data_IF_715422272981
#
_entry.id   IF_715422272981
#
_cell.length_a   1.000
_cell.length_b   1.000
_cell.length_c   1.000
_cell.angle_alpha   90.00
_cell.angle_beta   90.00
_cell.angle_gamma   90.00
#
_symmetry.space_group_name_H-M   'P 1'
#
loop_
_entity.id
_entity.type
_entity.pdbx_description
1 polymer ?
#
# COMPACT_ATOMS: atom_id res chain seq x y z
N UNK A 1 -13.28 2.01 -3.19
CA UNK A 1 -12.65 0.74 -3.57
C UNK A 1 -11.46 0.96 -4.39
N UNK A 2 -10.48 0.35 -3.55
CA UNK A 2 -9.08 0.68 -4.75
C UNK A 2 -8.77 -1.14 -4.41
N UNK A 3 -7.64 -1.17 -6.20
CA UNK A 3 -6.85 -2.18 -6.83
C UNK A 3 -5.75 -2.04 -7.19
N UNK A 4 -4.63 -2.65 -6.76
CA UNK A 4 -3.08 -1.87 -7.30
C UNK A 4 -2.17 -3.29 -7.39
N UNK A 5 -1.12 -3.00 -8.62
CA UNK A 5 0.08 -3.63 -8.49
C UNK A 5 0.66 -3.47 -8.41
N UNK A 6 1.41 -4.58 -6.94
CA UNK A 6 2.91 -3.93 -6.41
C UNK A 6 3.96 -4.83 -6.69
N UNK A 7 5.08 -4.16 -7.25
CA UNK A 7 6.17 -4.65 -7.79
C UNK A 7 7.56 -4.14 -6.66
N UNK A 8 7.80 -5.04 -5.74
CA UNK A 8 8.94 -4.97 -4.81
C UNK A 8 10.24 -4.29 -6.19
N UNK A 9 10.96 -3.28 -5.72
CA UNK A 9 11.84 -2.90 -5.46
C UNK A 9 13.64 -2.80 -5.13
N UNK A 10 12.89 -2.96 -3.70
CA UNK A 10 14.13 -2.91 -2.37
C UNK A 10 13.38 -3.81 -0.98
N UNK A 11 13.80 -4.88 -1.60
CA UNK A 11 13.32 -6.13 -0.90
C UNK A 11 14.38 -6.81 0.76
N UNK A 12 15.66 -6.60 0.82
CA UNK A 12 16.45 -6.94 1.72
C UNK A 12 16.22 -7.12 2.99
N UNK A 13 15.42 -6.29 3.49
CA UNK A 13 14.94 -6.33 4.94
C UNK A 13 13.78 -7.47 4.95
N UNK A 14 13.51 -8.01 3.97
CA UNK A 14 11.80 -9.46 3.90
C UNK A 14 12.62 -10.17 3.37
N UNK A 15 13.72 -10.11 2.60
CA UNK A 15 14.27 -11.09 1.73
C UNK A 15 16.17 -11.34 2.04
N UNK A 16 16.44 -11.88 2.80
CA UNK A 16 17.85 -11.74 3.18
C UNK A 16 18.60 -12.83 2.27
N UNK A 17 19.76 -12.32 2.06
CA UNK A 17 20.62 -13.35 0.84
C UNK A 17 20.85 -14.58 1.67
N UNK A 18 20.24 -15.67 1.05
CA UNK A 18 20.60 -17.18 0.93
C UNK A 18 19.40 -17.64 1.50
N UNK A 19 18.09 -17.03 1.67
CA UNK A 19 16.94 -17.25 1.98
C UNK A 19 15.53 -17.18 0.71
N UNK A 20 14.29 -17.97 0.75
CA UNK A 20 13.25 -17.32 0.34
C UNK A 20 12.67 -16.11 0.46
N UNK A 21 12.30 -15.51 -1.01
CA UNK A 21 11.63 -14.21 -0.54
C UNK A 21 10.51 -14.03 -0.11
N UNK A 22 9.90 -13.31 0.82
CA UNK A 22 8.34 -13.16 1.47
C UNK A 22 7.84 -11.31 1.00
N UNK A 23 8.44 -10.72 -0.25
CA UNK A 23 8.24 -9.40 -0.56
C UNK A 23 8.12 -9.57 -2.10
N UNK A 24 7.02 -10.60 -3.05
CA UNK A 24 7.38 -10.79 -4.23
C UNK A 24 6.54 -9.85 -4.93
N UNK A 25 5.99 -9.89 -6.09
CA UNK A 25 5.35 -9.05 -6.65
C UNK A 25 3.38 -9.79 -6.40
N UNK A 26 3.08 -9.11 -6.65
CA UNK A 26 1.63 -8.93 -5.82
C UNK A 26 0.37 -8.06 -6.31
N UNK A 27 -0.45 -8.40 -5.09
CA UNK A 27 -1.50 -7.42 -5.67
C UNK A 27 -2.47 -6.73 -4.20
N UNK A 28 -3.10 -5.18 -4.32
CA UNK A 28 -3.29 -4.61 -3.11
C UNK A 28 -4.75 -4.42 -3.32
N UNK A 29 -5.48 -4.54 -2.17
CA UNK A 29 -6.85 -3.83 -2.08
C UNK A 29 -7.14 -3.21 -1.08
N UNK A 30 -7.96 -2.05 -1.42
CA UNK A 30 -7.94 -0.98 -0.26
C UNK A 30 -8.99 -0.32 -0.39
N UNK A 31 -9.83 -0.21 0.79
CA UNK A 31 -10.81 0.87 1.31
C UNK A 31 -10.80 1.76 1.59
N UNK A 32 -10.38 3.04 0.90
CA UNK A 32 -10.11 4.45 1.45
C UNK A 32 -11.68 4.95 2.11
N UNK A 33 -11.77 5.90 2.80
CA UNK A 33 -12.83 6.78 3.23
C UNK A 33 -12.04 8.18 2.94
N UNK A 34 -12.14 8.71 2.29
CA UNK A 34 -11.83 10.80 2.59
C UNK A 34 -13.10 11.67 2.37
N UNK A 35 -12.81 12.73 3.44
CA UNK A 35 -13.73 13.94 2.65
C UNK A 35 -13.08 14.55 1.64
N UNK A 36 -13.70 15.55 0.80
CA UNK A 36 -13.12 16.30 0.54
C UNK A 36 -13.63 17.58 0.31
N UNK A 37 -12.84 18.84 0.45
CA UNK A 37 -13.04 20.16 0.26
C UNK A 37 -13.02 20.54 -0.64
N UNK A 38 -13.99 21.94 -0.56
CA UNK A 38 -13.98 22.69 -1.65
C UNK A 38 -12.36 22.91 -2.69
N UNK A 39 -11.47 23.05 -2.16
CA UNK A 39 -10.63 23.20 -2.76
C UNK A 39 -9.37 22.45 -2.88
N UNK A 40 -10.21 20.83 -2.95
CA UNK A 40 -9.36 19.82 -3.33
C UNK A 40 -8.71 19.06 -2.25
N UNK A 41 -8.74 19.45 -0.96
CA UNK A 41 -7.65 19.11 -0.30
C UNK A 41 -8.86 17.80 0.24
N UNK A 42 -8.75 17.12 0.87
CA UNK A 42 -9.33 16.23 1.49
C UNK A 42 -8.45 15.05 2.07
N UNK A 43 -9.01 14.45 3.35
CA UNK A 43 -8.10 13.41 4.38
C UNK A 43 -9.09 12.52 4.78
N UNK A 44 -8.73 11.75 4.89
CA UNK A 44 -9.52 10.15 5.45
C UNK A 44 -8.89 9.23 5.84
N UNK A 45 -8.98 8.16 6.04
CA UNK A 45 -8.72 6.59 6.50
C UNK A 45 -8.82 5.69 5.62
N UNK A 46 -8.24 4.48 5.90
CA UNK A 46 -8.54 3.24 4.71
C UNK A 46 -7.94 2.00 5.60
N UNK A 47 -8.29 0.93 5.23
CA UNK A 47 -7.66 -0.33 5.39
C UNK A 47 -7.50 -0.74 3.80
N UNK A 48 -6.28 -1.27 4.08
CA UNK A 48 -5.95 -1.77 2.77
C UNK A 48 -4.86 -3.24 2.94
N UNK A 49 -4.84 -4.50 2.32
CA UNK A 49 -4.26 -5.42 1.93
C UNK A 49 -3.79 -6.00 0.63
N UNK A 50 -2.31 -6.28 0.97
CA UNK A 50 -1.34 -6.82 -0.03
C UNK A 50 -1.35 -8.08 -0.37
N UNK A 51 -1.41 -9.27 -1.36
CA UNK A 51 -1.41 -10.38 -1.06
C UNK A 51 -0.03 -10.38 -1.94
N UNK A 52 0.89 -10.96 -1.59
CA UNK A 52 2.03 -11.17 -2.29
C UNK A 52 3.14 -12.46 -2.13
N UNK A 53 3.61 -12.96 -3.64
CA UNK A 53 4.38 -14.21 -3.24
C UNK A 53 4.98 -14.74 -2.14
N UNK A 54 4.61 -15.67 -1.65
CA UNK A 54 5.67 -16.10 -0.23
C UNK A 54 6.40 -16.93 -0.70
N UNK A 55 7.37 -17.69 -2.01
CA UNK A 55 7.79 -18.21 -2.84
C UNK A 55 8.19 -19.22 -1.80
N UNK A 56 7.18 -20.15 -0.99
CA UNK A 56 7.05 -21.38 -0.19
C UNK A 56 7.29 -21.17 1.03
N UNK A 57 7.77 -19.99 1.67
CA UNK A 57 8.23 -20.17 3.23
C UNK A 57 6.78 -19.68 3.56
N UNK A 58 6.15 -18.84 2.92
CA UNK A 58 4.36 -18.84 3.01
C UNK A 58 3.90 -19.30 2.16
N UNK A 59 2.14 -19.94 2.76
CA UNK A 59 1.25 -19.91 1.33
C UNK A 59 0.67 -19.00 -0.15
N UNK A 60 0.73 -17.69 1.09
CA UNK A 60 0.77 -16.44 0.78
C UNK A 60 1.47 -15.15 1.70
N UNK A 61 2.11 -14.20 1.41
CA UNK A 61 2.50 -13.20 2.55
C UNK A 61 1.52 -11.98 2.06
N UNK A 62 0.62 -11.85 3.25
CA UNK A 62 -0.31 -10.87 3.56
C UNK A 62 0.51 -9.63 4.46
N UNK A 63 0.10 -8.87 3.43
CA UNK A 63 0.57 -7.38 4.31
C UNK A 63 -0.93 -6.45 4.64
N UNK A 64 -1.39 -6.29 5.72
CA UNK A 64 -2.46 -5.65 6.07
C UNK A 64 -2.30 -4.04 6.98
N UNK A 65 -2.54 -3.41 6.48
CA UNK A 65 -2.24 -1.65 6.81
C UNK A 65 -3.48 -1.21 7.39
N UNK A 66 -3.51 -0.34 8.21
CA UNK A 66 -4.68 0.80 8.79
C UNK A 66 -3.77 2.29 8.29
N UNK A 67 -4.23 2.82 7.17
CA UNK A 67 -3.41 4.38 6.70
C UNK A 67 -4.49 5.35 7.46
N UNK A 68 -3.62 6.64 7.68
CA UNK A 68 -4.15 8.08 7.73
C UNK A 68 -3.83 8.39 6.06
N UNK A 69 -5.04 9.28 5.57
CA UNK A 69 -4.81 9.35 4.18
C UNK A 69 -5.13 10.77 3.96
N UNK A 70 -3.83 11.31 2.95
CA UNK A 70 -4.19 13.11 2.71
C UNK A 70 -3.89 13.02 1.30
N UNK A 71 -5.03 13.68 0.58
CA UNK A 71 -5.05 14.04 -1.09
C UNK A 71 -5.32 15.28 -1.45
N UNK A 72 -4.44 15.87 -2.64
CA UNK A 72 -5.07 17.10 -2.85
C UNK A 72 -5.16 16.81 -4.20
N UNK A 73 -6.12 17.21 -5.15
CA UNK A 73 -6.68 17.58 -6.20
C UNK A 73 -6.57 19.60 -7.30
N UNK A 74 -6.01 19.29 -8.21
CA UNK A 74 -5.62 20.38 -8.87
C UNK A 74 -6.88 20.42 -9.66
N UNK A 75 -6.67 21.64 -10.29
CA UNK A 75 -7.57 22.25 -11.97
C UNK A 75 -8.76 21.45 -11.80
N UNK A 76 -9.46 21.41 -10.83
CA UNK A 76 -11.03 21.23 -10.77
C UNK A 76 -12.02 21.53 -11.29
N UNK A 77 -11.83 22.89 -12.18
CA UNK A 77 -12.57 23.00 -13.81
C UNK A 77 -12.48 22.10 -14.71
N UNK A 78 -11.23 20.91 -14.60
CA UNK A 78 -11.41 20.14 -15.90
C UNK A 78 -12.30 19.27 -15.57
N UNK A 79 -12.37 17.61 -15.91
CA UNK A 79 -13.16 16.81 -16.36
C UNK A 79 -12.06 15.89 -15.61
N UNK A 80 -11.09 15.47 -15.78
CA UNK A 80 -9.67 15.04 -15.49
C UNK A 80 -9.19 15.81 -14.67
N UNK A 81 -8.77 15.70 -13.31
CA UNK A 81 -8.01 16.43 -12.49
C UNK A 81 -6.63 15.95 -11.83
N UNK A 82 -5.12 16.13 -11.48
CA UNK A 82 -4.36 15.62 -11.61
C UNK A 82 -4.75 15.74 -9.82
N UNK A 83 -3.99 14.52 -9.38
CA UNK A 83 -3.93 14.36 -7.72
C UNK A 83 -2.44 13.67 -7.25
N UNK A 84 -2.33 14.30 -6.31
CA UNK A 84 -1.25 14.31 -5.55
C UNK A 84 -2.16 13.11 -3.91
N UNK A 85 -1.44 12.14 -3.80
CA UNK A 85 -1.79 11.35 -2.68
C UNK A 85 -0.58 10.96 -1.68
N UNK A 86 -0.60 10.94 -0.22
CA UNK A 86 -0.05 10.83 0.77
C UNK A 86 -1.29 9.64 1.64
N UNK A 87 -0.64 8.60 1.66
CA UNK A 87 -0.39 7.74 2.96
C UNK A 87 0.24 6.86 3.90
N UNK A 88 0.04 6.59 4.65
CA UNK A 88 0.65 6.02 5.57
C UNK A 88 -0.02 6.07 7.07
N UNK A 89 0.74 4.53 7.46
CA UNK A 89 -0.28 3.88 9.06
C UNK A 89 0.75 2.36 9.25
N UNK A 90 -0.45 2.13 10.35
CA UNK A 90 0.09 1.19 10.70
C UNK A 90 0.21 -0.32 10.21
N UNK A 91 1.29 -1.17 9.80
CA UNK A 91 1.22 -2.68 9.57
C UNK A 91 1.59 -3.87 9.96
N UNK A 92 0.67 -4.78 9.76
CA UNK A 92 0.84 -6.16 9.61
C UNK A 92 1.03 -6.79 9.09
N UNK A 93 2.47 -8.03 9.17
CA UNK A 93 2.32 -8.99 7.79
C UNK A 93 2.60 -9.94 8.20
N UNK A 94 2.04 -10.83 7.30
CA UNK A 94 2.55 -12.67 8.02
C UNK A 94 1.34 -13.53 7.11
N UNK A 95 1.49 -14.40 7.40
CA UNK A 95 1.10 -15.90 6.14
C UNK A 95 -0.52 -15.71 6.22
N UNK A 96 -1.12 -15.84 5.29
CA UNK A 96 -2.44 -15.61 5.42
C UNK A 96 -3.49 -15.19 6.30
N UNK A 97 -3.14 -13.94 6.14
CA UNK A 97 -4.01 -12.54 7.33
C UNK A 97 -4.05 -13.33 8.77
N UNK A 98 -3.13 -14.03 9.14
CA UNK A 98 -1.97 -14.27 10.53
C UNK A 98 -1.17 -12.92 10.37
N UNK A 99 -0.62 -12.69 11.99
CA UNK A 99 0.15 -11.44 12.19
C UNK A 99 1.69 -12.64 12.49
N UNK A 100 2.68 -11.89 11.55
CA UNK A 100 4.27 -12.26 12.35
C UNK A 100 4.68 -11.51 12.69
N UNK A 101 4.59 -10.61 12.43
CA UNK A 101 5.26 -9.20 12.88
C UNK A 101 4.35 -7.98 12.55
N UNK A 102 5.07 -6.97 13.04
CA UNK A 102 4.28 -5.38 12.95
C UNK A 102 5.40 -4.43 12.89
N UNK A 103 4.53 -3.49 12.28
CA UNK A 103 5.61 -2.64 11.56
C UNK A 103 4.38 -1.62 10.85
N UNK A 104 5.44 -0.08 10.18
CA UNK A 104 5.07 1.02 9.42
C UNK A 104 4.60 0.91 8.09
N UNK A 105 4.14 1.73 7.39
CA UNK A 105 3.84 1.76 5.92
C UNK A 105 3.59 3.45 5.43
N UNK A 106 4.25 3.62 4.71
CA UNK A 106 4.38 5.21 3.52
C UNK A 106 3.63 4.38 1.79
N UNK A 107 3.48 5.92 1.80
CA UNK A 107 3.13 5.38 0.04
C UNK A 107 2.86 7.19 -0.26
N UNK A 108 3.61 7.76 -1.29
CA UNK A 108 3.48 8.53 -2.15
C UNK A 108 3.15 8.55 -3.43
N UNK A 109 1.82 9.08 -4.02
CA UNK A 109 0.97 8.83 -5.19
C UNK A 109 0.91 9.56 -6.00
N UNK A 110 0.72 9.57 -6.98
CA UNK A 110 0.65 10.96 -7.98
C UNK A 110 -0.05 10.41 -9.24
N UNK A 111 -1.44 10.89 -9.84
CA UNK A 111 -1.87 10.62 -11.00
C UNK A 111 -3.26 11.41 -11.60
N UNK A 112 -4.42 10.79 -11.70
CA UNK A 112 -5.62 11.13 -12.63
C UNK A 112 -6.64 10.66 -11.42
N UNK A 113 -7.78 11.65 -11.24
CA UNK A 113 -8.94 11.56 -10.80
C UNK A 113 -10.06 12.11 -12.02
N UNK A 114 -11.16 11.31 -12.28
CA UNK A 114 -12.12 11.64 -12.85
C UNK A 114 -13.69 11.57 -12.52
N UNK A 115 -14.51 12.40 -12.65
CA UNK A 115 -15.90 13.00 -11.63
C UNK A 115 -16.95 11.63 -12.65
N UNK A 116 -16.98 10.63 -12.15
CA UNK A 116 -18.36 9.81 -12.68
C UNK A 116 -19.60 10.40 -12.30
N UNK A 117 -19.43 10.80 -11.13
CA UNK A 117 -20.98 11.19 -10.41
C UNK A 117 -20.25 12.81 -9.30
N UNK A 118 -21.35 13.16 -8.92
CA UNK A 118 -21.27 14.15 -7.96
C UNK A 118 -20.68 13.68 -6.83
N UNK A 119 -20.94 12.42 -6.62
CA UNK A 119 -20.07 11.82 -4.99
C UNK A 119 -19.21 10.65 -5.44
N UNK A 120 -18.86 9.89 -6.97
CA UNK A 120 -18.28 9.13 -7.02
C UNK A 120 -16.84 9.65 -8.62
N UNK A 121 -15.50 9.32 -7.96
CA UNK A 121 -14.45 9.34 -8.34
C UNK A 121 -13.92 8.06 -9.22
N UNK A 122 -13.50 8.21 -10.33
CA UNK A 122 -12.27 6.99 -10.85
C UNK A 122 -10.85 7.82 -10.45
N UNK A 123 -10.17 6.76 -10.25
CA UNK A 123 -8.83 7.48 -9.89
C UNK A 123 -7.97 6.34 -10.51
N UNK A 124 -6.52 6.66 -11.29
CA UNK A 124 -5.27 6.12 -11.61
C UNK A 124 -4.32 6.85 -11.12
N UNK A 125 -3.33 6.23 -10.31
CA UNK A 125 -2.11 6.53 -9.65
C UNK A 125 -1.12 5.79 -9.34
N UNK A 126 -0.12 6.46 -9.71
CA UNK A 126 1.50 5.63 -9.86
C UNK A 126 1.89 5.99 -8.50
N UNK A 127 2.29 5.15 -7.47
CA UNK A 127 3.30 5.16 -6.35
C UNK A 127 4.35 4.92 -5.99
N UNK A 128 5.31 5.75 -5.45
CA UNK A 128 6.37 4.41 -4.69
C UNK A 128 5.77 4.23 -2.59
N UNK A 129 5.86 2.72 -2.41
CA UNK A 129 5.24 2.45 -1.29
C UNK A 129 6.88 2.01 -0.71
N UNK A 130 6.87 2.38 0.69
CA UNK A 130 7.65 1.90 1.84
C UNK A 130 7.03 1.09 2.63
N UNK A 131 7.63 -0.01 3.02
CA UNK A 131 7.70 -0.35 4.71
C UNK A 131 8.58 -0.97 5.27
N UNK A 132 8.53 -0.91 6.61
CA UNK A 132 9.40 -1.38 7.67
C UNK A 132 8.64 -2.22 9.02
N UNK A 133 9.32 -3.29 8.83
CA UNK A 133 8.82 -4.10 9.89
C UNK A 133 9.60 -4.45 10.94
N UNK A 134 9.37 -5.03 12.27
CA UNK A 134 10.35 -5.44 13.18
C UNK A 134 10.64 -6.51 12.79
N UNK A 135 11.68 -7.10 13.62
CA UNK A 135 12.68 -8.20 13.19
C UNK A 135 11.99 -9.45 13.57
N UNK A 136 11.45 -10.54 12.88
CA UNK A 136 11.01 -12.10 13.49
C UNK A 136 12.08 -12.78 12.53
N UNK A 137 11.52 -14.01 13.12
CA UNK A 137 11.72 -15.02 12.27
C UNK A 137 10.74 -16.23 11.46
N UNK A 138 11.28 -16.12 10.42
CA UNK A 138 10.03 -17.39 9.83
C UNK A 138 10.16 -19.02 10.09
N UNK A 139 9.27 -19.06 10.98
CA UNK A 139 9.16 -20.99 11.20
C UNK A 139 9.81 -21.86 9.84
N UNK A 140 9.12 -21.83 8.83
CA UNK A 140 9.38 -22.76 7.36
C UNK A 140 10.74 -22.39 7.27
N UNK A 141 11.90 -21.80 7.31
CA UNK A 141 13.17 -21.91 6.76
C UNK A 141 13.84 -21.41 8.06
N UNK A 142 13.31 -20.58 8.93
CA UNK A 142 14.58 -20.57 10.25
C UNK A 142 15.12 -18.74 9.68
N UNK A 143 14.68 -18.30 8.73
CA UNK A 143 15.24 -17.02 8.90
C UNK A 143 14.93 -15.73 9.77
N UNK A 144 16.03 -15.16 9.94
CA UNK A 144 15.67 -14.13 11.30
C UNK A 144 15.35 -12.28 9.89
N UNK A 145 14.15 -12.13 9.44
CA UNK A 145 14.08 -10.79 8.66
C UNK A 145 14.01 -9.54 9.65
N UNK A 146 14.21 -8.49 8.63
CA UNK A 146 14.56 -7.14 9.39
C UNK A 146 14.99 -6.77 10.49
N UNK A 147 15.84 -7.62 10.70
CA UNK A 147 17.28 -7.14 11.58
C UNK A 147 17.55 -5.77 11.96
N UNK A 148 18.15 -5.51 10.52
CA UNK A 148 19.09 -3.84 10.86
C UNK A 148 17.80 -2.89 10.48
N UNK A 149 16.43 -2.91 10.82
CA UNK A 149 15.82 -1.74 11.14
C UNK A 149 15.63 -1.15 9.44
N UNK A 150 15.91 -1.91 8.33
CA UNK A 150 15.99 -1.42 7.14
C UNK A 150 14.28 -1.18 6.34
N UNK A 151 14.48 -0.81 5.02
CA UNK A 151 13.32 -0.28 4.82
C UNK A 151 13.19 -1.04 3.37
N UNK A 152 12.12 -1.49 3.22
CA UNK A 152 11.34 -2.80 1.79
C UNK A 152 10.71 -1.20 1.15
N UNK A 153 10.75 -1.58 -0.11
CA UNK A 153 10.27 -0.03 -1.14
C UNK A 153 10.02 -1.68 -2.41
N UNK A 154 8.34 -0.82 -3.15
CA UNK A 154 8.01 -1.40 -3.84
C UNK A 154 7.45 0.16 -5.00
N UNK A 155 6.89 -0.31 -6.01
CA UNK A 155 5.86 0.54 -7.19
C UNK A 155 4.98 0.19 -6.92
N UNK A 156 3.73 0.94 -7.29
CA UNK A 156 2.23 0.54 -7.01
C UNK A 156 1.68 1.44 -7.89
N UNK A 157 1.03 0.78 -8.53
CA UNK A 157 -0.26 1.40 -10.06
C UNK A 157 -1.67 0.68 -9.34
N UNK A 158 -2.20 1.76 -8.91
CA UNK A 158 -3.27 1.53 -8.13
C UNK A 158 -4.66 2.39 -9.28
N UNK A 159 -5.83 1.78 -8.90
CA UNK A 159 -7.09 2.18 -9.86
C UNK A 159 -7.81 1.75 -9.08
N UNK A 160 -9.31 2.76 -8.82
CA UNK A 160 -10.02 3.04 -8.01
C UNK A 160 -10.93 3.43 -8.21
N UNK A 161 -12.31 3.43 -7.39
CA UNK A 161 -13.64 4.11 -7.26
C UNK A 161 -13.83 4.37 -5.56
N UNK A 162 -13.45 5.88 -5.71
CA UNK A 162 -13.44 6.83 -4.47
C UNK A 162 -14.73 7.29 -4.11
N UNK A 163 -15.30 6.66 -3.31
CA UNK A 163 -17.00 7.89 -2.70
C UNK A 163 -16.40 8.78 -1.95
N UNK A 164 -16.93 9.88 -2.43
CA UNK A 164 -16.80 11.21 -1.68
C UNK A 164 -18.13 11.47 -0.77
N UNK A 165 -18.28 11.84 0.51
CA UNK A 165 -18.55 11.59 1.89
C UNK A 165 -18.86 13.25 1.95
#
# INVERSE_FOLDING_TARGET
METGLVIPVADKPLCPDGFECLFGVGWAFGFPFSYRWAKGTGIGAGYEFWVQNGNGVYEATVAQAFTALFRQSFLLSRSVHPVLRLRGGFLMLGPSFRVATLGGTAELAFGGETELTPTTLFTFLLGGQILRTRAFTTQADGARRSVAGGVDAAFILRLGIVFLL
#
